data_IF_853141982590
#
_entry.id   IF_853141982590
#
_cell.length_a   1.000
_cell.length_b   1.000
_cell.length_c   1.000
_cell.angle_alpha   90.00
_cell.angle_beta   90.00
_cell.angle_gamma   90.00
#
_symmetry.space_group_name_H-M   'P 1'
#
loop_
_entity.id
_entity.type
_entity.pdbx_description
1 polymer ?
#
# COMPACT_ATOMS: atom_id res chain seq x y z
N UNK A 1 8.59 24.30 0.20
CA UNK A 1 9.22 23.10 0.81
C UNK A 1 8.64 21.97 0.25
N UNK A 2 9.37 21.01 -0.82
CA UNK A 2 9.23 20.02 -1.79
C UNK A 2 9.27 18.91 -0.50
N UNK A 3 7.85 18.57 -0.45
CA UNK A 3 7.53 17.02 0.47
C UNK A 3 8.17 15.79 -0.48
N UNK A 4 9.53 15.41 -0.05
CA UNK A 4 10.19 14.23 -0.23
C UNK A 4 9.09 13.39 -0.16
N UNK A 5 8.62 12.62 -1.18
CA UNK A 5 8.09 11.34 -1.36
C UNK A 5 8.90 9.99 -1.39
N UNK A 6 8.83 9.28 -0.26
CA UNK A 6 9.91 8.26 -0.46
C UNK A 6 9.69 7.15 -1.83
N UNK A 7 8.68 7.09 -2.54
CA UNK A 7 8.04 6.40 -3.53
C UNK A 7 9.06 7.03 -4.96
N UNK A 8 9.80 8.32 -4.83
CA UNK A 8 10.44 8.73 -5.82
C UNK A 8 11.61 8.05 -6.58
N UNK A 9 11.97 7.37 -5.68
CA UNK A 9 13.25 6.12 -6.07
C UNK A 9 12.79 5.26 -6.74
N UNK A 10 11.96 5.34 -6.84
CA UNK A 10 11.21 3.85 -7.46
C UNK A 10 10.41 4.18 -8.87
N UNK A 11 9.58 5.39 -8.52
CA UNK A 11 8.46 6.14 -9.64
C UNK A 11 8.35 8.00 -9.26
N UNK A 12 8.37 8.61 -10.23
CA UNK A 12 8.47 10.07 -9.71
C UNK A 12 8.17 10.68 -11.18
N UNK A 13 7.45 11.76 -11.13
CA UNK A 13 7.18 12.84 -12.46
C UNK A 13 8.38 13.76 -12.67
N UNK A 14 8.28 13.60 -13.44
CA UNK A 14 10.06 14.08 -14.67
C UNK A 14 9.06 15.32 -15.44
N UNK A 15 10.33 15.84 -16.26
CA UNK A 15 10.20 17.14 -17.25
C UNK A 15 10.49 15.95 -18.57
N UNK A 16 10.04 16.17 -19.50
CA UNK A 16 10.36 15.45 -21.22
C UNK A 16 11.78 15.27 -21.49
N UNK A 17 12.31 16.17 -20.79
CA UNK A 17 13.97 16.70 -21.11
C UNK A 17 14.85 15.26 -19.96
N UNK A 18 14.28 14.78 -18.97
CA UNK A 18 14.99 14.33 -18.15
C UNK A 18 14.61 12.76 -18.22
N UNK A 19 13.78 12.40 -19.55
CA UNK A 19 13.76 10.98 -19.90
C UNK A 19 14.98 10.55 -20.30
N UNK A 20 14.95 9.07 -19.95
CA UNK A 20 16.42 8.07 -20.70
C UNK A 20 15.93 8.08 -22.02
N UNK A 21 17.57 8.28 -22.54
CA UNK A 21 17.06 8.05 -24.05
C UNK A 21 17.10 6.15 -24.59
N UNK A 22 17.93 5.91 -23.80
CA UNK A 22 18.04 4.35 -23.53
C UNK A 22 19.05 4.17 -21.95
N UNK A 23 18.42 3.38 -20.85
CA UNK A 23 18.66 3.07 -20.17
C UNK A 23 17.98 1.69 -19.35
N UNK A 24 18.80 0.43 -19.47
CA UNK A 24 18.50 -0.72 -19.07
C UNK A 24 18.18 -0.25 -17.11
N UNK A 25 17.99 0.65 -16.74
CA UNK A 25 18.20 0.74 -15.24
C UNK A 25 16.95 1.35 -14.95
N UNK A 26 16.37 2.10 -16.50
CA UNK A 26 15.35 2.96 -15.82
C UNK A 26 14.75 3.12 -17.15
N UNK A 27 13.04 3.05 -17.20
CA UNK A 27 12.40 3.41 -17.88
C UNK A 27 11.67 5.32 -18.01
N UNK A 28 11.74 5.35 -19.23
CA UNK A 28 10.76 6.76 -19.01
C UNK A 28 9.24 6.05 -19.47
N UNK A 29 8.26 6.38 -19.12
CA UNK A 29 6.94 6.30 -19.67
C UNK A 29 6.12 7.90 -20.03
N UNK A 30 5.38 7.97 -21.10
CA UNK A 30 4.71 9.25 -21.56
C UNK A 30 3.40 8.76 -21.35
N UNK A 31 2.29 9.73 -20.72
CA UNK A 31 0.80 9.53 -21.15
C UNK A 31 0.20 10.59 -21.16
N UNK A 32 -1.04 10.41 -21.75
CA UNK A 32 -1.99 11.67 -21.63
C UNK A 32 -2.47 11.76 -20.55
N UNK A 33 -3.47 13.00 -20.67
CA UNK A 33 -4.69 13.53 -19.68
C UNK A 33 -5.35 12.33 -18.73
N UNK A 34 -5.32 10.99 -19.88
CA UNK A 34 -6.77 10.20 -20.12
C UNK A 34 -5.83 8.99 -19.20
N UNK A 35 -4.55 8.98 -18.75
CA UNK A 35 -3.67 7.60 -18.45
C UNK A 35 -2.99 6.86 -19.52
N UNK A 36 -3.88 7.48 -20.75
CA UNK A 36 -3.28 6.69 -22.22
C UNK A 36 -1.71 6.68 -22.28
N UNK A 37 -1.33 5.54 -22.35
CA UNK A 37 0.57 5.65 -22.48
C UNK A 37 0.22 6.00 -24.11
N UNK A 38 1.79 6.67 -24.08
CA UNK A 38 1.91 7.42 -25.67
C UNK A 38 3.43 6.81 -26.07
N UNK A 39 3.80 6.08 -26.90
CA UNK A 39 5.30 5.64 -27.44
C UNK A 39 5.93 6.77 -27.66
N UNK A 40 5.55 8.09 -28.49
CA UNK A 40 6.04 9.53 -29.02
C UNK A 40 5.45 10.23 -27.90
N UNK A 41 6.55 11.57 -28.01
CA UNK A 41 5.79 12.59 -28.14
C UNK A 41 5.18 13.32 -29.28
N UNK A 42 3.65 13.16 -28.71
CA UNK A 42 2.94 14.22 -29.00
C UNK A 42 2.84 15.68 -29.90
N UNK A 43 2.16 15.57 -30.77
CA UNK A 43 2.57 17.21 -31.43
C UNK A 43 1.60 18.26 -30.91
N UNK A 44 0.45 18.14 -30.03
CA UNK A 44 -0.26 18.87 -29.73
C UNK A 44 -0.48 17.90 -28.35
N UNK A 45 -1.13 18.73 -26.94
CA UNK A 45 -1.80 18.40 -26.45
C UNK A 45 -1.05 17.74 -24.75
N UNK A 46 -1.59 17.84 -23.34
CA UNK A 46 -0.98 17.51 -22.05
C UNK A 46 -0.45 16.25 -22.44
N UNK A 47 0.96 16.15 -21.99
CA UNK A 47 1.81 14.88 -21.61
C UNK A 47 2.07 15.13 -20.58
N UNK A 48 2.17 14.05 -19.00
CA UNK A 48 2.62 13.31 -18.31
C UNK A 48 4.00 12.57 -18.22
N UNK A 49 4.88 12.93 -18.05
CA UNK A 49 6.21 11.79 -18.42
C UNK A 49 6.28 11.51 -16.35
N UNK A 50 6.88 10.29 -16.87
CA UNK A 50 7.21 9.74 -15.57
C UNK A 50 8.63 8.66 -15.89
N UNK A 51 9.61 8.66 -14.75
CA UNK A 51 10.70 7.81 -14.77
C UNK A 51 10.81 6.82 -13.80
N UNK A 52 11.09 5.58 -14.23
CA UNK A 52 10.40 4.58 -13.40
C UNK A 52 11.97 4.12 -13.07
N UNK A 53 12.31 3.33 -12.20
CA UNK A 53 13.93 2.75 -11.41
C UNK A 53 13.38 1.57 -11.14
N UNK A 54 14.03 0.33 -11.75
CA UNK A 54 14.28 -0.71 -11.56
C UNK A 54 14.92 -1.69 -10.82
N UNK A 55 16.15 -0.68 -10.26
CA UNK A 55 17.18 -1.17 -9.25
C UNK A 55 17.10 -0.82 -7.84
N UNK A 56 16.20 0.68 -7.66
CA UNK A 56 15.90 0.91 -6.72
C UNK A 56 14.47 0.27 -5.94
N UNK A 57 14.67 -0.04 -4.33
CA UNK A 57 13.08 0.03 -3.45
C UNK A 57 13.14 1.28 -3.26
N UNK A 58 11.36 1.22 -2.37
CA UNK A 58 11.18 2.13 -1.57
C UNK A 58 10.84 1.77 -0.44
N UNK A 59 11.38 2.33 0.72
CA UNK A 59 10.80 1.64 2.48
C UNK A 59 9.32 3.12 2.50
N UNK A 60 8.51 2.76 3.15
CA UNK A 60 7.63 3.88 3.24
C UNK A 60 6.39 3.20 4.79
N UNK A 61 5.86 4.27 5.60
CA UNK A 61 4.79 3.57 6.16
C UNK A 61 3.43 4.26 6.29
N UNK A 62 2.03 3.91 6.09
CA UNK A 62 0.55 4.40 6.72
C UNK A 62 0.89 4.03 7.68
N UNK A 63 0.79 5.27 8.58
CA UNK A 63 0.19 5.35 9.89
C UNK A 63 -1.01 5.18 10.52
N UNK A 64 -1.85 5.23 9.53
CA UNK A 64 -3.15 5.11 9.81
C UNK A 64 -4.21 4.54 9.20
N UNK A 65 -3.95 3.30 8.60
CA UNK A 65 -5.30 2.47 7.95
C UNK A 65 -6.41 2.25 8.96
N UNK A 66 -7.68 3.00 8.49
CA UNK A 66 -8.64 2.76 9.54
C UNK A 66 -9.93 1.62 9.22
N UNK A 67 -10.27 0.92 9.51
CA UNK A 67 -10.96 -0.58 9.23
C UNK A 67 -12.14 -0.48 10.13
N UNK A 68 -13.07 0.00 9.78
CA UNK A 68 -15.07 0.14 11.16
C UNK A 68 -15.66 -1.23 9.82
N UNK A 69 -16.22 -1.66 11.22
CA UNK A 69 -17.12 -2.66 11.34
C UNK A 69 -18.33 -1.05 11.55
N UNK A 70 -19.11 -1.18 10.83
CA UNK A 70 -20.57 -0.55 10.84
C UNK A 70 -21.44 -1.57 11.72
N UNK A 71 -21.62 -2.69 11.30
CA UNK A 71 -22.44 -3.22 12.57
C UNK A 71 -22.25 -3.73 13.78
N UNK A 72 -21.01 -3.75 14.08
CA UNK A 72 -20.33 -3.94 16.03
C UNK A 72 -20.43 -2.77 16.12
N UNK A 73 -19.83 -1.39 15.37
CA UNK A 73 -18.89 -0.40 15.81
C UNK A 73 -18.04 -0.29 16.34
N UNK A 74 -17.58 -1.68 15.76
CA UNK A 74 -16.15 -1.81 16.17
C UNK A 74 -15.01 -1.29 15.16
N UNK A 75 -14.09 -0.43 16.02
CA UNK A 75 -12.52 -0.49 14.93
C UNK A 75 -11.51 -0.59 15.15
N UNK A 76 -10.59 -0.58 14.20
CA UNK A 76 -9.17 -0.49 14.26
C UNK A 76 -8.38 -0.02 13.70
N UNK A 77 -6.81 1.00 14.33
CA UNK A 77 -6.22 1.19 13.00
C UNK A 77 -4.89 0.63 12.98
N UNK A 78 -4.55 0.19 11.92
CA UNK A 78 -3.35 -0.58 11.17
C UNK A 78 -2.32 0.46 10.26
N UNK A 79 -1.60 0.18 11.08
CA UNK A 79 0.13 0.65 10.91
C UNK A 79 0.40 -0.14 9.63
N UNK A 80 0.83 -0.02 7.91
CA UNK A 80 1.08 -0.13 6.84
C UNK A 80 2.86 -0.07 6.73
N UNK A 81 3.86 -0.91 7.08
CA UNK A 81 4.84 -0.98 7.00
C UNK A 81 5.18 -1.49 5.41
N UNK A 82 6.01 -1.02 4.67
CA UNK A 82 5.55 -1.89 3.22
C UNK A 82 7.51 -1.35 2.63
N UNK A 83 7.93 -1.97 1.72
CA UNK A 83 9.10 -2.08 0.73
C UNK A 83 8.26 -2.36 -0.64
N UNK A 84 8.54 -1.38 -2.14
CA UNK A 84 8.36 -1.81 -3.50
C UNK A 84 9.20 -1.23 -4.14
N UNK A 85 9.03 -2.67 -4.98
CA UNK A 85 10.03 -2.28 -6.72
C UNK A 85 9.25 -2.44 -7.32
N UNK A 86 9.66 -2.64 -8.67
CA UNK A 86 9.41 -2.75 -10.11
C UNK A 86 10.76 -3.48 -10.57
N UNK A 87 10.08 -3.82 -11.90
CA UNK A 87 10.49 -4.50 -13.24
C UNK A 87 10.40 -3.55 -14.25
N UNK A 88 10.93 -3.82 -15.36
CA UNK A 88 10.93 -2.92 -16.48
C UNK A 88 9.63 -2.89 -17.33
N UNK A 89 9.08 -4.18 -17.33
CA UNK A 89 8.06 -4.47 -18.31
C UNK A 89 6.82 -4.03 -17.55
N UNK A 90 6.79 -3.53 -16.70
CA UNK A 90 5.33 -3.00 -15.87
C UNK A 90 5.38 -1.67 -15.67
N UNK A 91 6.37 -0.56 -16.21
CA UNK A 91 6.77 0.64 -15.94
C UNK A 91 5.56 1.21 -16.70
N UNK A 92 4.58 1.13 -17.79
CA UNK A 92 3.65 1.28 -18.33
C UNK A 92 2.61 1.69 -17.44
N UNK A 93 2.55 -0.13 -16.83
CA UNK A 93 1.25 -0.58 -15.76
C UNK A 93 1.18 0.40 -14.38
N UNK A 94 2.21 0.49 -13.93
CA UNK A 94 2.17 1.12 -13.05
C UNK A 94 2.16 2.84 -13.08
N UNK A 95 2.46 2.98 -13.76
CA UNK A 95 2.47 4.75 -14.12
C UNK A 95 1.03 4.42 -14.53
N UNK A 96 0.29 3.96 -15.20
CA UNK A 96 -1.15 3.80 -15.35
C UNK A 96 -1.87 3.66 -14.63
N UNK A 97 -1.66 3.10 -13.31
CA UNK A 97 -2.16 3.02 -11.69
C UNK A 97 -1.77 3.93 -10.90
N UNK A 98 -0.96 4.87 -11.13
CA UNK A 98 -0.60 5.71 -9.96
C UNK A 98 -0.54 7.26 -10.62
N UNK A 99 -1.17 7.46 -12.03
CA UNK A 99 -0.84 8.70 -12.09
C UNK A 99 -2.06 10.06 -11.90
N UNK A 100 -2.86 9.02 -11.26
CA UNK A 100 -4.58 9.85 -11.20
C UNK A 100 -4.35 10.97 -9.33
N UNK A 101 -3.91 11.32 -9.50
CA UNK A 101 -3.91 12.12 -8.39
C UNK A 101 -2.37 12.96 -7.62
N UNK A 102 -2.00 13.84 -6.55
CA UNK A 102 -1.19 14.65 -6.53
C UNK A 102 0.35 14.05 -6.39
N UNK A 103 0.47 12.72 -6.27
CA UNK A 103 1.85 12.27 -6.16
C UNK A 103 1.49 10.74 -6.17
N UNK A 104 2.52 10.05 -7.34
CA UNK A 104 2.67 7.98 -7.05
C UNK A 104 2.35 7.63 -5.70
N UNK A 105 3.06 8.41 -4.58
CA UNK A 105 2.90 7.54 -3.31
C UNK A 105 2.03 7.90 -2.61
N UNK A 106 1.12 9.00 -3.12
CA UNK A 106 -0.22 8.87 -2.41
C UNK A 106 -1.26 8.29 -2.73
N UNK A 107 -0.69 8.28 -4.33
CA UNK A 107 -1.90 7.11 -4.64
C UNK A 107 -2.01 5.49 -4.46
N UNK A 108 -0.81 5.41 -4.51
CA UNK A 108 -0.28 3.83 -3.86
C UNK A 108 -1.19 4.02 -2.30
N UNK A 109 -0.84 4.86 -1.29
CA UNK A 109 -1.32 4.62 0.02
C UNK A 109 -2.57 4.56 0.08
N UNK A 110 -3.54 5.55 -1.29
CA UNK A 110 -5.02 5.11 -0.92
C UNK A 110 -5.15 3.59 -1.47
N UNK A 111 -4.72 3.21 -2.80
CA UNK A 111 -4.64 1.90 -2.96
C UNK A 111 -4.71 0.85 -1.88
N UNK A 112 -3.56 0.67 -1.29
CA UNK A 112 -3.25 -0.07 -0.18
C UNK A 112 -4.57 -0.07 0.93
N UNK A 113 -4.76 1.24 1.27
CA UNK A 113 -6.13 1.45 2.80
C UNK A 113 -7.61 0.90 2.08
N UNK A 114 -7.52 0.91 0.26
CA UNK A 114 -8.87 0.33 -0.02
C UNK A 114 -8.68 -1.37 -0.23
N UNK A 115 -7.81 -1.86 -0.51
CA UNK A 115 -7.24 -3.11 -0.54
C UNK A 115 -7.59 -4.00 0.78
N UNK A 116 -7.27 -2.77 2.00
CA UNK A 116 -7.66 -3.13 3.22
C UNK A 116 -8.63 -3.50 3.95
N UNK A 117 -9.47 -2.70 3.24
CA UNK A 117 -10.65 -2.02 3.50
C UNK A 117 -11.73 -3.22 2.81
N UNK A 118 -11.14 -3.27 1.80
CA UNK A 118 -12.15 -4.94 0.94
C UNK A 118 -11.82 -5.74 1.38
N UNK A 119 -10.42 -6.10 1.71
CA UNK A 119 -10.37 -7.61 2.65
C UNK A 119 -11.08 -8.00 3.40
N UNK A 120 -11.28 -6.69 4.45
CA UNK A 120 -12.02 -7.10 5.28
C UNK A 120 -13.84 -6.76 5.13
N UNK A 121 -14.27 -6.74 4.37
CA UNK A 121 -15.63 -6.59 3.78
C UNK A 121 -15.76 -7.73 3.31
N UNK A 122 -15.47 -8.64 2.75
CA UNK A 122 -15.59 -9.51 1.95
C UNK A 122 -15.37 -10.87 3.10
N UNK A 123 -15.09 -11.30 4.30
CA UNK A 123 -15.36 -11.61 4.96
C UNK A 123 -16.66 -12.29 5.54
N UNK A 124 -16.96 -13.17 5.18
CA UNK A 124 -18.44 -13.47 5.48
C UNK A 124 -18.36 -13.91 7.07
N UNK A 125 -18.29 -12.79 7.74
CA UNK A 125 -19.66 -14.01 9.21
C UNK A 125 -20.00 -12.76 10.12
N UNK A 126 -20.66 -12.94 11.35
CA UNK A 126 -21.42 -12.36 11.69
C UNK A 126 -20.53 -11.09 12.79
N UNK A 127 -20.25 -10.01 12.64
CA UNK A 127 -19.29 -9.15 13.12
C UNK A 127 -17.98 -8.70 11.89
N UNK A 128 -17.56 -7.76 11.89
CA UNK A 128 -16.35 -8.42 10.83
C UNK A 128 -15.09 -8.73 11.77
N UNK A 129 -15.37 -10.33 10.67
CA UNK A 129 -14.16 -11.23 11.13
C UNK A 129 -12.23 -11.00 11.28
N UNK A 130 -12.16 -9.88 10.22
CA UNK A 130 -10.69 -9.13 10.17
C UNK A 130 -10.58 -8.47 11.64
N UNK A 131 -11.80 -7.82 12.09
CA UNK A 131 -10.96 -7.50 13.42
C UNK A 131 -10.81 -8.78 14.94
N UNK A 132 -11.49 -9.43 14.65
CA UNK A 132 -11.79 -10.68 15.72
C UNK A 132 -10.62 -11.80 15.37
N UNK A 133 -10.13 -11.83 14.46
CA UNK A 133 -9.51 -12.66 13.68
C UNK A 133 -8.16 -12.48 13.54
N UNK A 134 -8.12 -11.02 13.06
CA UNK A 134 -6.56 -10.43 13.06
C UNK A 134 -5.35 -11.27 13.55
N UNK A 135 -5.48 -11.64 14.71
CA UNK A 135 -4.72 -12.10 15.69
C UNK A 135 -4.58 -13.97 15.18
N UNK A 136 -5.40 -14.37 14.37
CA UNK A 136 -5.85 -15.64 14.18
C UNK A 136 -5.36 -15.97 12.30
N UNK A 137 -4.39 -15.73 11.86
CA UNK A 137 -4.27 -15.59 10.37
C UNK A 137 -4.48 -14.99 9.40
N UNK A 138 -5.52 -14.08 9.79
CA UNK A 138 -6.12 -12.99 9.23
C UNK A 138 -4.87 -11.94 8.37
N UNK A 139 -4.44 -11.36 10.19
CA UNK A 139 -3.21 -10.38 9.76
C UNK A 139 -2.13 -10.98 7.63
N UNK A 140 -1.85 -12.11 8.19
CA UNK A 140 -1.10 -12.77 7.27
C UNK A 140 -1.98 -13.00 5.64
N UNK A 141 -3.07 -13.25 5.51
CA UNK A 141 -3.93 -13.39 4.43
C UNK A 141 -4.05 -11.82 3.98
N UNK A 142 -4.45 -10.83 4.75
CA UNK A 142 -4.62 -9.85 4.41
C UNK A 142 -2.77 -9.01 3.57
N UNK A 143 -1.66 -9.14 4.22
CA UNK A 143 -0.47 -8.77 3.76
C UNK A 143 -0.32 -9.53 2.69
N UNK A 144 -0.73 -10.89 1.90
CA UNK A 144 -0.64 -11.57 1.08
C UNK A 144 -1.47 -11.51 -0.02
N UNK A 145 -2.40 -10.53 0.34
CA UNK A 145 -3.57 -9.94 -0.75
C UNK A 145 -3.52 -8.58 -0.98
N UNK A 146 -2.48 -7.72 -0.37
CA UNK A 146 -1.91 -6.79 -0.27
C UNK A 146 -0.86 -7.33 -1.69
N UNK A 147 0.15 -7.73 -1.23
CA UNK A 147 1.22 -7.94 -2.45
C UNK A 147 0.53 -8.77 -3.67
N UNK A 148 -0.49 -9.58 -3.72
CA UNK A 148 -0.83 -10.15 -4.70
C UNK A 148 -1.89 -8.76 -5.91
N UNK A 149 -2.39 -8.07 -4.61
CA UNK A 149 -3.06 -7.25 -5.78
C UNK A 149 -2.06 -5.67 -6.55
N UNK A 150 -0.69 -5.58 -5.23
CA UNK A 150 0.29 -4.45 -5.83
C UNK A 150 0.76 -5.37 -7.30
N UNK A 151 1.14 -6.58 -7.24
CA UNK A 151 1.77 -6.74 -8.68
C UNK A 151 0.24 -7.56 -9.89
N UNK A 152 -0.78 -7.63 -9.57
CA UNK A 152 -1.93 -8.04 -10.44
C UNK A 152 -2.63 -6.52 -10.49
N UNK A 153 -2.70 -5.36 -10.11
CA UNK A 153 -3.66 -4.56 -10.15
C UNK A 153 -2.42 -3.19 -10.55
N UNK A 154 -1.27 -2.97 -10.41
CA UNK A 154 -0.57 -2.18 -10.44
C UNK A 154 0.68 -2.88 -11.62
N UNK A 155 1.28 -3.78 -10.73
CA UNK A 155 2.39 -4.16 -11.40
C UNK A 155 3.58 -4.14 -10.63
N UNK A 156 3.35 -3.55 -9.38
CA UNK A 156 4.25 -3.34 -8.30
C UNK A 156 4.80 -4.88 -7.50
N UNK A 157 6.18 -5.15 -7.22
CA UNK A 157 6.41 -5.73 -6.68
C UNK A 157 6.27 -5.45 -4.91
N UNK A 158 5.33 -5.79 -4.16
CA UNK A 158 5.16 -5.15 -2.82
C UNK A 158 5.36 -5.62 -1.53
N UNK A 159 5.90 -5.60 -0.73
CA UNK A 159 6.33 -6.48 0.65
C UNK A 159 5.69 -5.59 1.63
N UNK A 160 4.26 -5.89 2.33
CA UNK A 160 3.64 -5.39 3.30
C UNK A 160 3.81 -6.00 4.79
N UNK A 161 3.90 -5.24 5.78
CA UNK A 161 3.88 -5.59 7.01
C UNK A 161 2.59 -4.56 7.68
N UNK A 162 1.61 -5.72 8.45
CA UNK A 162 0.50 -4.27 9.10
C UNK A 162 0.88 -4.91 10.68
N UNK A 163 0.85 -3.48 11.53
CA UNK A 163 0.65 -3.84 12.93
C UNK A 163 -0.24 -2.55 13.25
N UNK A 164 -0.96 -3.02 14.44
CA UNK A 164 -1.63 -2.36 14.72
C UNK A 164 -1.37 -0.94 15.56
N UNK A 165 -1.67 0.25 15.54
CA UNK A 165 -1.41 1.51 15.90
C UNK A 165 -1.49 1.20 17.29
N UNK A 166 -1.98 1.47 18.19
CA UNK A 166 -1.55 1.34 19.55
C UNK A 166 -1.30 0.68 20.07
N UNK A 167 -0.66 -0.96 20.02
CA UNK A 167 0.55 -1.90 20.39
C UNK A 167 0.92 -1.72 21.56
N UNK A 168 1.81 -0.30 21.57
CA UNK A 168 2.64 0.21 22.53
C UNK A 168 2.21 0.84 23.92
N UNK A 169 0.76 0.94 24.11
CA UNK A 169 -0.04 1.23 24.93
C UNK A 169 -1.07 0.04 25.31
N UNK A 170 -0.87 -1.13 24.86
CA UNK A 170 -1.18 -2.60 25.33
C UNK A 170 -0.46 -3.18 26.44
N UNK A 171 -1.01 -2.24 27.79
CA UNK A 171 0.17 -2.97 29.21
C UNK A 171 -0.19 -4.81 29.08
N UNK A 172 0.74 -5.59 28.75
CA UNK A 172 0.11 -7.13 29.47
C UNK A 172 -0.43 -7.13 30.64
N UNK A 173 -1.19 -7.61 30.50
CA UNK A 173 -1.75 -8.23 31.67
C UNK A 173 -1.60 -9.14 32.40
N UNK A 174 -0.96 -9.34 33.98
CA UNK A 174 -0.18 -10.33 34.62
C UNK A 174 -1.16 -11.10 35.41
N UNK A 175 -1.64 -11.71 34.70
CA UNK A 175 -2.61 -13.21 35.48
C UNK A 175 -1.70 -14.14 36.25
N UNK A 176 -1.86 -13.49 37.86
CA UNK A 176 -1.51 -14.40 38.11
C UNK A 176 -2.41 -15.63 38.87
N UNK A 177 -1.72 -16.73 38.09
CA UNK A 177 -2.58 -17.65 37.91
C UNK A 177 -2.02 -18.37 39.32
N UNK A 178 -2.61 -18.99 40.19
CA UNK A 178 -1.44 -19.68 41.31
C UNK A 178 -1.22 -21.45 40.71
N UNK A 179 -2.23 -21.83 39.90
CA UNK A 179 -2.23 -23.13 39.32
C UNK A 179 -2.40 -22.82 37.42
N UNK A 180 -1.37 -22.88 36.83
CA UNK A 180 -0.77 -23.02 35.34
C UNK A 180 -1.05 -21.44 34.87
N UNK A 181 0.29 -21.33 34.13
CA UNK A 181 -0.03 -20.27 33.11
C UNK A 181 -0.48 -20.29 31.32
N UNK A 182 -1.50 -19.87 31.92
CA UNK A 182 -2.17 -19.19 30.27
C UNK A 182 -2.67 -17.57 29.81
N UNK A 183 -1.82 -17.99 28.87
CA UNK A 183 -1.94 -16.31 28.39
C UNK A 183 -3.12 -16.18 27.13
N UNK A 184 -4.40 -15.60 28.07
CA UNK A 184 -5.27 -15.09 27.35
C UNK A 184 -5.60 -13.95 26.77
N UNK A 185 -5.85 -13.36 25.77
CA UNK A 185 -5.54 -11.78 25.43
C UNK A 185 -7.49 -11.74 25.39
N UNK A 186 -7.76 -10.53 26.37
CA UNK A 186 -9.22 -10.06 26.33
C UNK A 186 -9.26 -8.66 26.02
N UNK A 187 -10.37 -8.63 25.04
CA UNK A 187 -10.51 -7.41 24.67
C UNK A 187 -11.82 -6.22 25.69
N UNK A 188 -11.19 -5.06 26.29
CA UNK A 188 -12.10 -4.96 26.98
C UNK A 188 -12.70 -3.63 26.12
N UNK A 189 -13.89 -3.59 26.03
CA UNK A 189 -14.98 -2.23 25.82
C UNK A 189 -15.44 -1.31 26.70
N UNK A 190 -15.26 -0.20 26.19
CA UNK A 190 -15.78 0.52 26.92
C UNK A 190 -16.78 1.22 25.94
#
# INVERSE_FOLDING_TARGET
>A
MSQIYPLDSVIRRVNYSELPKDSPSKKGVMIDKNGKHLPRKPLFGEVRCYLVSTVHSAESQISACRIKDISTGLAISLNVTYEVSCQAEQAVKIVQALYDGPHPGAVLEGLICRWLQAFARCQKHEGNPFIRGYFHGLKKQAEDELNRRAKEEIGLMLEARLSLKETDKIKPIQIHSQFFLCALKTIVKN
#
